data_IF_604927224829
#
_entry.id   IF_604927224829
#
_cell.length_a   1.000
_cell.length_b   1.000
_cell.length_c   1.000
_cell.angle_alpha   90.00
_cell.angle_beta   90.00
_cell.angle_gamma   90.00
#
_symmetry.space_group_name_H-M   'P 1'
#
loop_
_entity.id
_entity.type
_entity.pdbx_description
1 polymer ?
#
# COMPACT_ATOMS: atom_id res chain seq x y z
N UNK A 1 -14.49 -5.93 -18.17
CA UNK A 1 -13.45 -5.81 -17.23
C UNK A 1 -12.92 -3.89 -17.02
N UNK A 2 -13.21 -3.37 -15.50
CA UNK A 2 -12.87 -2.15 -15.83
C UNK A 2 -11.52 -1.86 -16.00
N UNK A 3 -11.19 -0.75 -16.39
CA UNK A 3 -9.73 -0.09 -16.46
C UNK A 3 -9.48 1.17 -15.61
N UNK A 4 -10.77 1.52 -14.97
CA UNK A 4 -10.56 2.39 -13.31
C UNK A 4 -9.16 2.47 -13.05
N UNK A 5 -8.41 3.40 -12.86
CA UNK A 5 -7.09 3.63 -11.84
C UNK A 5 -6.31 2.84 -12.35
N UNK A 6 -6.27 1.75 -13.69
CA UNK A 6 -5.17 0.96 -13.94
C UNK A 6 -3.88 2.21 -13.56
N UNK A 7 -3.82 2.88 -14.62
CA UNK A 7 -2.87 4.16 -14.35
C UNK A 7 -2.32 4.44 -13.10
N UNK A 8 -3.20 4.53 -12.20
CA UNK A 8 -2.26 4.42 -11.04
C UNK A 8 -1.67 3.73 -10.44
N UNK A 9 -2.03 2.15 -10.70
CA UNK A 9 -1.39 0.99 -9.89
C UNK A 9 0.11 0.69 -10.85
N UNK A 10 -0.08 0.93 -12.55
CA UNK A 10 0.84 0.67 -13.07
C UNK A 10 2.13 1.91 -13.31
N UNK A 11 1.59 2.61 -13.13
CA UNK A 11 2.65 4.23 -13.33
C UNK A 11 1.85 4.99 -12.14
N UNK A 12 2.41 4.76 -10.99
CA UNK A 12 1.98 5.98 -9.68
C UNK A 12 2.96 6.87 -9.91
N UNK A 13 2.12 8.69 -9.74
CA UNK A 13 3.27 9.58 -9.30
C UNK A 13 3.59 9.62 -8.18
N UNK A 14 3.14 8.81 -7.13
CA UNK A 14 3.35 9.22 -5.84
C UNK A 14 2.86 7.73 -5.23
N UNK A 15 3.95 7.37 -3.88
CA UNK A 15 3.36 6.09 -3.32
C UNK A 15 3.39 5.84 -2.02
N UNK A 16 2.50 5.43 -1.30
CA UNK A 16 2.40 5.53 -0.08
C UNK A 16 3.08 4.02 0.40
N UNK A 17 3.88 4.00 1.76
CA UNK A 17 4.28 2.40 2.02
C UNK A 17 3.46 2.31 3.20
N UNK A 18 1.99 1.84 3.62
CA UNK A 18 1.08 1.71 4.91
C UNK A 18 1.68 0.19 5.42
N UNK A 19 2.50 0.25 6.59
CA UNK A 19 3.26 -0.52 7.61
C UNK A 19 4.88 -0.19 7.26
N UNK A 20 5.72 0.30 6.79
CA UNK A 20 6.87 0.49 6.39
C UNK A 20 7.69 0.30 7.71
N UNK A 21 8.74 -0.17 7.96
CA UNK A 21 9.42 -0.28 8.98
C UNK A 21 10.72 -0.21 8.72
N UNK A 22 11.78 -0.19 10.20
CA UNK A 22 12.96 -0.38 9.96
C UNK A 22 13.28 -1.69 10.62
N UNK A 23 12.43 -2.31 10.93
CA UNK A 23 12.93 -3.84 11.60
C UNK A 23 13.16 -4.87 10.67
N UNK A 24 14.23 -5.45 10.88
CA UNK A 24 15.06 -5.97 10.10
C UNK A 24 14.28 -7.62 9.22
N UNK A 25 13.82 -7.85 8.04
CA UNK A 25 13.11 -9.07 7.79
C UNK A 25 11.73 -8.86 8.29
N UNK A 26 11.11 -7.75 8.60
CA UNK A 26 10.14 -7.52 8.68
C UNK A 26 9.24 -7.56 7.21
N UNK A 27 7.69 -7.71 6.52
CA UNK A 27 7.26 -7.57 5.51
C UNK A 27 7.52 -5.62 5.03
N UNK A 28 7.27 -4.94 5.98
CA UNK A 28 7.22 -3.54 6.17
C UNK A 28 8.34 -2.96 5.68
N UNK A 29 9.56 -3.87 5.81
CA UNK A 29 10.86 -3.35 6.16
C UNK A 29 11.55 -4.07 5.12
N UNK A 30 11.43 -5.17 4.28
CA UNK A 30 11.23 -5.32 2.79
C UNK A 30 10.97 -4.76 1.59
N UNK A 31 9.45 -4.37 2.02
CA UNK A 31 8.56 -3.78 0.89
C UNK A 31 9.47 -2.08 1.02
N UNK A 32 10.00 -1.44 2.07
CA UNK A 32 10.69 -0.58 2.21
C UNK A 32 12.04 -0.11 1.01
N UNK A 33 12.79 -1.29 1.24
CA UNK A 33 13.89 -1.83 1.18
C UNK A 33 13.79 -1.32 -0.25
N UNK A 34 13.04 -2.48 -1.22
CA UNK A 34 12.89 -2.95 -2.11
C UNK A 34 12.31 -1.52 -3.22
N UNK A 35 11.10 -0.21 -2.69
CA UNK A 35 10.25 0.68 -3.06
C UNK A 35 11.51 1.99 -3.23
N UNK A 36 12.54 2.25 -2.28
CA UNK A 36 13.45 3.13 -2.08
C UNK A 36 14.33 2.78 -2.99
N UNK A 37 14.95 1.42 -3.15
CA UNK A 37 15.82 1.13 -4.27
C UNK A 37 15.65 0.49 -5.58
N UNK A 38 14.37 1.15 -6.00
CA UNK A 38 13.98 0.40 -7.50
C UNK A 38 13.80 1.92 -8.35
N UNK A 39 14.86 2.71 -7.60
CA UNK A 39 14.58 4.12 -8.68
C UNK A 39 13.10 4.51 -9.77
N UNK A 40 12.54 4.28 -8.72
CA UNK A 40 11.09 5.47 -8.40
C UNK A 40 11.31 6.80 -8.84
N UNK A 41 11.05 7.57 -9.80
CA UNK A 41 11.05 8.59 -9.59
C UNK A 41 10.66 10.18 -8.72
N UNK A 42 9.40 9.30 -8.51
CA UNK A 42 8.28 10.01 -7.53
C UNK A 42 8.65 9.86 -5.77
N UNK A 43 7.50 10.55 -5.30
CA UNK A 43 7.73 10.61 -3.24
C UNK A 43 7.02 9.25 -3.00
N UNK A 44 8.33 8.82 -2.40
CA UNK A 44 7.53 7.35 -1.58
C UNK A 44 7.39 7.80 -0.01
N UNK A 45 5.55 7.76 0.16
CA UNK A 45 5.65 8.25 1.63
C UNK A 45 5.55 6.87 2.50
N UNK A 46 6.34 6.53 3.64
CA UNK A 46 6.31 5.63 4.75
C UNK A 46 5.24 6.07 5.98
N UNK A 47 4.47 5.10 6.24
CA UNK A 47 3.78 5.32 7.12
C UNK A 47 3.89 4.70 7.94
N UNK A 48 3.94 5.07 9.34
CA UNK A 48 4.42 4.45 10.69
C UNK A 48 3.73 5.06 12.04
N UNK A 49 3.08 4.69 12.99
CA UNK A 49 2.77 5.37 13.95
C UNK A 49 3.94 5.43 15.00
N UNK A 50 5.10 4.73 14.40
CA UNK A 50 5.88 4.69 15.75
C UNK A 50 7.36 5.09 15.51
N UNK A 51 7.70 5.14 14.48
CA UNK A 51 8.76 5.42 13.92
C UNK A 51 8.68 7.00 12.86
N UNK A 52 9.58 7.74 13.50
CA UNK A 52 10.41 9.08 12.97
C UNK A 52 10.88 9.51 11.42
N UNK A 53 11.15 8.51 11.22
CA UNK A 53 12.05 8.30 9.94
C UNK A 53 11.85 6.52 9.56
N UNK A 54 11.96 6.17 8.53
CA UNK A 54 12.14 4.83 7.89
C UNK A 54 13.29 4.71 6.75
N UNK A 55 14.23 4.53 6.73
CA UNK A 55 15.07 4.10 5.90
C UNK A 55 15.73 5.87 5.93
N UNK A 56 15.95 6.69 6.87
CA UNK A 56 16.41 8.46 6.48
C UNK A 56 15.31 8.90 5.83
N UNK A 57 14.10 8.36 5.16
CA UNK A 57 13.32 9.22 4.93
C UNK A 57 12.16 9.54 6.18
N UNK A 58 11.70 10.80 5.98
CA UNK A 58 10.42 10.94 6.68
C UNK A 58 9.12 10.24 6.81
N UNK A 59 8.76 9.80 8.06
CA UNK A 59 7.85 8.88 8.23
C UNK A 59 6.72 9.39 9.19
N UNK A 60 5.24 9.32 8.05
CA UNK A 60 4.16 10.31 8.66
C UNK A 60 3.09 8.76 9.39
N UNK A 61 3.01 9.38 11.03
CA UNK A 61 2.17 8.75 11.34
C UNK A 61 1.00 7.62 10.88
N UNK A 62 0.08 8.93 10.50
CA UNK A 62 -1.02 8.56 9.88
C UNK A 62 -1.43 8.70 7.79
N UNK A 63 -2.41 7.89 7.82
CA UNK A 63 -2.61 8.59 6.09
C UNK A 63 -3.16 10.30 5.86
N UNK A 64 -3.64 10.21 6.75
CA UNK A 64 -4.01 12.21 7.11
C UNK A 64 -3.21 12.87 7.30
N UNK A 65 -1.94 12.69 8.03
CA UNK A 65 -0.63 13.10 7.71
C UNK A 65 0.09 13.02 6.78
N UNK A 66 -0.14 12.89 5.70
CA UNK A 66 -0.10 12.79 4.31
C UNK A 66 0.24 14.03 3.60
N UNK A 67 1.69 15.22 3.14
CA UNK A 67 1.38 15.69 2.53
C UNK A 67 1.05 15.92 1.30
N UNK A 68 0.54 14.66 0.77
CA UNK A 68 0.28 14.52 -0.64
C UNK A 68 -0.93 13.34 -1.00
N UNK A 69 -1.74 13.22 -1.80
CA UNK A 69 -2.44 12.17 -2.13
C UNK A 69 -1.58 11.23 -3.15
N UNK A 70 -1.45 9.76 -2.18
CA UNK A 70 -1.05 8.75 -2.89
C UNK A 70 -1.89 8.58 -4.32
N UNK A 71 -1.09 7.82 -5.22
CA UNK A 71 -1.71 7.00 -6.68
C UNK A 71 -1.82 5.92 -5.97
N UNK A 72 -0.99 5.16 -5.22
CA UNK A 72 -1.16 4.30 -5.07
C UNK A 72 -0.56 4.11 -3.83
N UNK A 73 -1.04 2.67 -2.73
CA UNK A 73 -0.69 2.50 -1.95
C UNK A 73 -0.73 1.38 -1.45
N UNK A 74 0.05 1.06 -1.21
CA UNK A 74 1.30 -0.28 -0.58
C UNK A 74 0.73 -0.41 0.93
N UNK A 75 -0.04 -1.83 1.40
CA UNK A 75 -0.61 -2.11 2.84
C UNK A 75 0.20 -3.25 3.25
N UNK A 76 0.84 -3.20 3.70
CA UNK A 76 1.31 -4.13 4.65
C UNK A 76 1.19 -4.43 6.69
N UNK A 77 0.12 -3.80 6.86
CA UNK A 77 -0.44 -4.00 8.13
C UNK A 77 -1.51 -5.19 8.44
N UNK A 78 -1.45 -5.41 9.91
CA UNK A 78 -2.50 -6.43 10.06
C UNK A 78 -3.71 -6.08 9.75
N UNK A 79 -4.32 -7.24 8.73
CA UNK A 79 -5.90 -7.56 8.58
C UNK A 79 -6.94 -6.68 8.58
N UNK A 80 -7.38 -6.84 9.76
CA UNK A 80 -8.36 -6.23 10.28
C UNK A 80 -8.04 -4.48 10.78
N UNK A 81 -7.57 -4.02 10.60
CA UNK A 81 -7.39 -2.28 10.21
C UNK A 81 -7.16 -2.26 8.86
N UNK A 82 -7.10 -3.01 7.99
CA UNK A 82 -7.07 -2.59 6.24
C UNK A 82 -8.40 -1.58 5.84
N UNK A 83 -9.61 -2.49 6.04
CA UNK A 83 -10.82 -1.66 6.08
C UNK A 83 -10.73 -0.21 6.24
N UNK A 84 -10.31 0.20 7.41
CA UNK A 84 -10.65 1.49 7.72
C UNK A 84 -10.03 2.23 7.16
N UNK A 85 -8.08 1.76 6.49
CA UNK A 85 -7.36 2.33 6.13
C UNK A 85 -7.39 2.88 4.56
N UNK A 86 -8.39 1.78 4.07
CA UNK A 86 -9.17 1.52 2.81
C UNK A 86 -10.01 3.29 2.84
N UNK A 87 -10.79 3.46 3.39
CA UNK A 87 -11.70 4.48 3.98
C UNK A 87 -10.77 5.71 3.81
N UNK A 88 -10.16 6.00 4.74
CA UNK A 88 -9.09 6.98 4.74
C UNK A 88 -8.17 7.67 3.86
N UNK A 89 -7.80 5.84 2.93
CA UNK A 89 -7.08 6.41 1.52
C UNK A 89 -8.23 6.86 0.21
N UNK A 90 -9.21 6.11 0.55
CA UNK A 90 -9.73 7.11 -0.36
C UNK A 90 -10.57 8.34 -0.07
N UNK A 91 -10.24 8.80 1.14
CA UNK A 91 -11.00 10.00 1.28
C UNK A 91 -9.98 11.23 0.89
N UNK A 92 -8.53 10.73 1.05
CA UNK A 92 -7.28 10.79 0.82
C UNK A 92 -7.02 11.89 -0.87
N UNK A 93 -7.96 11.00 -2.01
CA UNK A 93 -7.93 10.69 -3.20
C UNK A 93 -7.15 9.65 -3.98
N UNK A 94 -6.85 8.92 -2.72
CA UNK A 94 -5.76 7.62 -3.54
C UNK A 94 -6.69 6.49 -4.27
N UNK A 95 -6.51 6.21 -5.19
CA UNK A 95 -6.70 5.91 -6.60
C UNK A 95 -6.78 4.13 -6.57
N UNK A 96 -5.90 3.56 -6.18
CA UNK A 96 -5.35 2.27 -6.27
C UNK A 96 -4.89 1.58 -4.87
N UNK A 97 -4.88 0.49 -4.57
CA UNK A 97 -4.26 0.15 -3.58
C UNK A 97 -3.81 -1.69 -3.73
N UNK A 98 -2.75 -1.97 -3.59
CA UNK A 98 -1.99 -3.36 -3.47
C UNK A 98 -1.96 -3.71 -1.63
N UNK A 99 -2.82 -4.99 -0.81
CA UNK A 99 -3.09 -5.12 0.05
C UNK A 99 -2.13 -6.86 -0.03
N UNK A 100 -0.79 -6.28 0.64
CA UNK A 100 -0.15 -7.43 0.94
C UNK A 100 -0.27 -8.49 2.62
N UNK A 101 -0.78 -7.70 3.16
CA UNK A 101 -1.41 -8.60 4.13
C UNK A 101 -1.91 -10.05 4.35
N UNK A 102 -1.88 -10.72 5.04
CA UNK A 102 -2.36 -11.76 5.63
C UNK A 102 -3.36 -11.41 6.33
N UNK A 103 -4.60 -13.07 6.09
CA UNK A 103 -5.62 -12.78 7.02
C UNK A 103 -7.24 -12.41 6.59
N UNK A 104 -7.33 -12.49 5.00
CA UNK A 104 -8.49 -12.18 4.18
C UNK A 104 -9.34 -13.51 3.79
N UNK A 105 -8.44 -14.83 4.77
CA UNK A 105 -9.38 -15.76 4.40
C UNK A 105 -11.12 -15.57 5.01
N UNK A 106 -10.94 -14.80 5.80
CA UNK A 106 -12.46 -14.15 6.67
C UNK A 106 -13.02 -13.49 5.82
N UNK A 107 -14.17 -13.90 5.55
CA UNK A 107 -15.35 -13.39 4.36
C UNK A 107 -15.65 -12.01 4.67
N UNK A 108 -16.05 -11.88 5.86
CA UNK A 108 -16.54 -10.91 6.62
C UNK A 108 -15.58 -9.64 6.25
N UNK A 109 -14.18 -9.84 6.42
CA UNK A 109 -12.98 -8.59 6.64
C UNK A 109 -12.86 -8.69 5.01
N UNK A 110 -13.00 -9.48 4.18
CA UNK A 110 -12.89 -9.25 2.56
C UNK A 110 -13.67 -8.24 2.56
N UNK A 111 -14.95 -8.52 3.04
CA UNK A 111 -16.20 -7.92 2.45
C UNK A 111 -16.65 -6.40 2.92
N UNK A 112 -15.94 -6.28 4.08
CA UNK A 112 -15.32 -4.75 4.98
C UNK A 112 -14.71 -4.00 3.89
N UNK A 113 -13.38 -4.85 3.67
CA UNK A 113 -12.82 -4.29 2.31
C UNK A 113 -13.36 -3.38 1.42
N UNK A 114 -14.18 -4.71 0.85
CA UNK A 114 -14.63 -3.68 -1.04
C UNK A 114 -15.41 -3.06 -0.03
N UNK A 115 -15.79 -2.53 1.08
CA UNK A 115 -17.68 -1.99 1.36
C UNK A 115 -16.48 -0.42 1.43
N UNK A 116 -15.57 -0.63 2.13
CA UNK A 116 -14.83 0.56 2.15
C UNK A 116 -14.43 1.43 0.94
N UNK A 117 -13.32 0.43 0.07
CA UNK A 117 -13.40 1.24 -1.34
C UNK A 117 -14.44 1.63 -2.11
N UNK A 118 -15.57 1.23 -2.05
CA UNK A 118 -16.89 1.54 -3.08
C UNK A 118 -17.08 3.18 -3.73
N UNK A 119 -17.49 3.53 -1.92
CA UNK A 119 -17.65 5.06 -1.74
C UNK A 119 -16.60 5.71 -3.03
N UNK A 120 -15.34 5.48 -2.66
CA UNK A 120 -14.54 6.31 -3.65
C UNK A 120 -13.79 5.72 -5.06
N UNK A 121 -14.30 4.47 -5.68
CA UNK A 121 -14.40 3.89 -6.88
C UNK A 121 -12.58 3.44 -6.54
N UNK A 122 -12.12 2.87 -5.64
CA UNK A 122 -10.77 2.89 -5.33
C UNK A 122 -10.37 1.26 -5.33
N UNK A 123 -9.27 0.91 -6.39
CA UNK A 123 -9.06 -0.37 -7.11
C UNK A 123 -8.37 -0.94 -5.86
N UNK A 124 -8.86 -1.92 -5.75
CA UNK A 124 -7.92 -2.94 -4.71
C UNK A 124 -7.28 -4.29 -5.55
N UNK A 125 -5.38 -4.35 -5.17
CA UNK A 125 -5.22 -5.60 -5.96
C UNK A 125 -5.04 -6.15 -4.50
N UNK A 126 -5.16 -7.75 -4.91
CA UNK A 126 -5.17 -8.35 -3.37
C UNK A 126 -6.38 -8.59 -2.66
N UNK A 127 -6.17 -9.21 -1.58
CA UNK A 127 -5.09 -9.79 -0.66
C UNK A 127 -4.74 -10.97 -1.60
N UNK A 128 -3.87 -11.11 -1.40
CA UNK A 128 -2.74 -12.62 -1.99
C UNK A 128 -2.79 -12.55 -3.76
N UNK A 129 -2.94 -11.41 -4.40
CA UNK A 129 -2.51 -11.02 -5.82
C UNK A 129 -1.58 -10.93 -6.21
N UNK A 130 -0.44 -11.09 -5.63
CA UNK A 130 0.92 -10.55 -5.67
C UNK A 130 1.28 -10.99 -7.26
N UNK A 131 1.41 -10.68 -8.31
CA UNK A 131 2.36 -10.61 -9.35
C UNK A 131 1.17 -9.74 -10.46
N UNK A 132 0.19 -9.18 -9.48
CA UNK A 132 -0.79 -8.41 -10.57
C UNK A 132 -0.19 -7.09 -10.33
N UNK A 133 0.78 -6.58 -9.98
CA UNK A 133 1.45 -4.50 -9.98
C UNK A 133 2.68 -5.12 -10.56
N UNK A 134 2.91 -3.98 -10.88
CA UNK A 134 4.52 -3.73 -11.67
C UNK A 134 5.58 -3.65 -11.12
N UNK A 135 6.27 -4.96 -11.90
CA UNK A 135 8.15 -4.76 -10.95
C UNK A 135 8.60 -3.87 -10.59
N UNK A 136 8.32 -3.09 -11.58
CA UNK A 136 9.24 -1.88 -12.23
C UNK A 136 9.21 -1.04 -11.07
N UNK A 137 7.94 -0.81 -9.91
CA UNK A 137 7.76 -0.11 -8.62
C UNK A 137 8.37 -0.72 -7.64
N UNK A 138 7.72 -2.37 -7.45
CA UNK A 138 7.97 -3.12 -6.34
C UNK A 138 9.06 -3.82 -6.21
N UNK A 139 9.56 -4.81 -7.02
CA UNK A 139 10.79 -5.32 -6.85
C UNK A 139 10.92 -6.25 -6.14
N UNK A 140 9.26 -6.93 -5.37
CA UNK A 140 9.38 -8.12 -4.98
C UNK A 140 9.67 -9.61 -5.77
N UNK A 141 10.51 -10.10 -5.34
CA UNK A 141 10.48 -11.58 -5.38
C UNK A 141 9.15 -11.97 -5.12
N UNK A 142 8.41 -12.76 -6.82
CA UNK A 142 7.28 -13.57 -5.96
C UNK A 142 7.00 -14.48 -4.84
N UNK A 143 8.33 -15.16 -4.92
CA UNK A 143 9.03 -16.24 -3.75
C UNK A 143 9.02 -15.68 -2.03
N UNK A 144 9.22 -14.92 -2.29
CA UNK A 144 8.63 -13.84 -0.77
C UNK A 144 7.54 -13.76 -0.39
N UNK A 145 6.58 -13.84 -1.08
CA UNK A 145 5.42 -13.03 -1.07
C UNK A 145 4.42 -14.31 -0.95
N UNK A 146 4.94 -15.64 -1.70
CA UNK A 146 3.74 -16.89 -1.57
C UNK A 146 4.30 -17.44 -0.41
#
# INVERSE_FOLDING_TARGET
MSTRNLDALFQPRAIALIGASNRFRSVGEVLARNLFGAGFQGPVMPVNPHEAAIRSTVAYPDVRSLPAAPDLAVIATPAPGVPELIGQLGEAGCRAAVVISSGFEDEALRADLLEAARPHTLRIVGPNCIGSVSYTHLTLPTSDLV
#
